data_IF_155300701708
#
_entry.id   IF_155300701708
#
_cell.length_a   1.000
_cell.length_b   1.000
_cell.length_c   1.000
_cell.angle_alpha   90.00
_cell.angle_beta   90.00
_cell.angle_gamma   90.00
#
_symmetry.space_group_name_H-M   'P 1'
#
loop_
_entity.id
_entity.type
_entity.pdbx_description
1 polymer ?
#
# COMPACT_ATOMS: atom_id res chain seq x y z
N UNK A 1 26.97 -7.22 -7.05
CA UNK A 1 25.54 -7.47 -5.72
C UNK A 1 24.73 -8.89 -6.52
N UNK A 2 24.76 -9.89 -5.49
CA UNK A 2 23.87 -10.69 -5.63
C UNK A 2 22.24 -9.99 -6.05
N UNK A 3 21.30 -11.30 -6.30
CA UNK A 3 19.91 -10.82 -6.06
C UNK A 3 19.43 -10.41 -5.13
N UNK A 4 19.95 -10.79 -3.93
CA UNK A 4 19.21 -10.60 -2.20
C UNK A 4 19.28 -9.05 -2.48
N UNK A 5 20.65 -9.33 -2.45
CA UNK A 5 21.37 -7.38 -1.97
C UNK A 5 20.57 -6.26 -2.79
N UNK A 6 20.02 -6.64 -4.08
CA UNK A 6 19.41 -5.85 -5.55
C UNK A 6 17.75 -5.49 -4.36
N UNK A 7 17.58 -6.76 -4.23
CA UNK A 7 16.40 -6.68 -3.56
C UNK A 7 15.85 -5.93 -2.32
N UNK A 8 17.14 -6.19 -1.04
CA UNK A 8 17.11 -5.30 -0.20
C UNK A 8 17.69 -4.14 -0.25
N UNK A 9 18.35 -3.20 -1.48
CA UNK A 9 18.32 -2.05 -1.46
C UNK A 9 17.23 -1.30 -2.44
N UNK A 10 16.40 -2.07 -3.27
CA UNK A 10 15.05 -1.66 -3.80
C UNK A 10 14.37 -1.47 -2.68
N UNK A 11 13.89 -2.08 -1.96
CA UNK A 11 12.87 -1.91 -0.48
C UNK A 11 13.31 -1.18 0.21
N UNK A 12 14.73 0.00 0.51
CA UNK A 12 15.05 0.49 1.83
C UNK A 12 14.92 1.83 0.06
N UNK A 13 14.99 1.85 -1.09
CA UNK A 13 14.81 3.10 -1.86
C UNK A 13 13.15 3.23 -2.12
N UNK A 14 12.31 1.97 -1.52
CA UNK A 14 10.71 2.73 -1.86
C UNK A 14 10.46 3.04 -0.34
N UNK A 15 10.93 2.91 0.64
CA UNK A 15 10.45 2.72 1.66
C UNK A 15 10.82 4.19 2.20
N UNK A 16 11.71 4.83 1.71
CA UNK A 16 11.91 6.44 1.61
C UNK A 16 10.82 6.76 1.63
N UNK A 17 10.13 6.57 0.45
CA UNK A 17 8.49 7.63 0.69
C UNK A 17 8.08 7.62 1.54
N UNK A 18 7.91 6.46 2.07
CA UNK A 18 6.41 6.09 2.81
C UNK A 18 7.16 6.61 4.37
N UNK A 19 8.45 6.36 5.10
CA UNK A 19 8.88 7.34 6.25
C UNK A 19 9.08 7.99 6.24
N UNK A 20 9.15 9.16 5.41
CA UNK A 20 9.18 10.36 5.70
C UNK A 20 8.11 11.29 6.71
N UNK A 21 8.45 12.00 7.58
CA UNK A 21 7.97 12.87 8.40
C UNK A 21 7.05 11.83 9.45
N UNK A 22 8.09 11.03 10.05
CA UNK A 22 7.67 9.94 10.86
C UNK A 22 6.38 8.56 10.49
N UNK A 23 6.60 8.38 9.42
CA UNK A 23 5.91 7.50 8.51
C UNK A 23 4.14 8.31 7.91
N UNK A 24 3.96 9.81 8.43
CA UNK A 24 2.90 10.33 7.84
C UNK A 24 3.13 10.81 6.37
N UNK A 25 4.73 10.46 5.13
CA UNK A 25 4.65 10.03 4.09
C UNK A 25 5.20 11.63 3.69
N UNK A 26 4.74 11.19 2.26
CA UNK A 26 5.07 12.75 1.29
C UNK A 26 3.61 13.81 1.20
N UNK A 27 4.10 14.17 2.87
CA UNK A 27 2.51 15.25 2.98
C UNK A 27 2.61 16.35 2.34
N UNK A 28 3.53 16.53 1.34
CA UNK A 28 3.63 17.70 0.55
C UNK A 28 3.29 17.69 -1.09
N UNK A 29 2.66 16.10 -1.25
CA UNK A 29 1.96 15.49 -2.42
C UNK A 29 0.60 15.83 -2.75
N UNK A 30 0.32 16.40 -3.30
CA UNK A 30 -1.61 16.96 -3.83
C UNK A 30 -2.14 15.86 -3.85
N UNK A 31 -1.85 14.36 -4.21
CA UNK A 31 -2.29 13.15 -4.33
C UNK A 31 -2.10 12.73 -3.05
N UNK A 32 -2.97 11.86 -2.26
CA UNK A 32 -3.17 11.00 -1.30
C UNK A 32 -2.60 9.18 -1.44
N UNK A 33 -2.84 9.02 -2.93
CA UNK A 33 -2.36 7.64 -3.03
C UNK A 33 -1.43 7.70 -4.47
N UNK A 34 -1.41 6.57 -4.74
CA UNK A 34 -0.70 6.03 -6.27
C UNK A 34 -1.09 5.42 -6.46
N UNK A 35 -0.82 5.27 -8.22
CA UNK A 35 -1.72 3.90 -8.68
C UNK A 35 -0.54 3.96 -9.82
N UNK A 36 0.10 2.36 -9.78
CA UNK A 36 0.84 1.86 -11.18
C UNK A 36 0.50 0.58 -12.08
N UNK A 37 0.29 1.14 -12.86
CA UNK A 37 -0.56 -0.05 -14.16
C UNK A 37 0.08 -0.59 -14.31
N UNK A 38 -0.36 -2.51 -14.54
CA UNK A 38 0.77 -3.68 -14.66
C UNK A 38 0.16 -4.35 -15.90
N UNK A 39 0.08 -5.78 -16.15
CA UNK A 39 -0.29 -5.99 -17.49
C UNK A 39 -1.06 -7.20 -17.00
N UNK A 40 -0.56 -7.79 -15.99
CA UNK A 40 -1.01 -8.78 -15.38
C UNK A 40 -2.77 -8.68 -14.68
N UNK A 41 -3.96 -9.65 -14.58
CA UNK A 41 -5.57 -9.34 -14.05
C UNK A 41 -5.47 -9.86 -12.35
N UNK A 42 -4.43 -8.89 -11.53
CA UNK A 42 -3.82 -9.04 -10.25
C UNK A 42 -3.64 -7.55 -9.77
N UNK A 43 -4.10 -7.29 -8.89
CA UNK A 43 -3.62 -5.75 -7.96
C UNK A 43 -3.32 -6.22 -6.53
N UNK A 44 -2.98 -5.63 -6.09
CA UNK A 44 -2.34 -5.63 -4.59
C UNK A 44 -2.41 -4.04 -4.14
N UNK A 45 -3.00 -3.99 -3.11
CA UNK A 45 -3.04 -2.94 -2.49
C UNK A 45 -2.46 -2.72 -1.07
N UNK A 46 -1.83 -1.51 -0.81
CA UNK A 46 -1.40 -0.95 0.10
C UNK A 46 -2.03 0.56 1.14
N UNK A 47 -3.19 -0.18 1.55
CA UNK A 47 -3.95 1.75 2.42
C UNK A 47 -2.45 1.52 3.35
N UNK A 48 -2.07 1.32 4.15
CA UNK A 48 -1.66 1.21 5.64
C UNK A 48 -0.30 1.60 5.60
N UNK A 49 0.63 1.81 4.29
CA UNK A 49 1.84 1.90 4.70
C UNK A 49 2.35 3.38 4.48
N UNK A 50 1.53 4.37 5.20
CA UNK A 50 1.92 5.07 6.09
C UNK A 50 0.81 5.09 6.89
N UNK A 51 1.45 6.14 8.02
CA UNK A 51 0.18 6.54 9.07
C UNK A 51 -1.61 6.97 8.82
N UNK A 52 -2.08 6.58 9.36
CA UNK A 52 -3.72 6.50 9.19
C UNK A 52 -3.95 7.00 10.16
N UNK A 53 -5.39 7.98 10.56
CA UNK A 53 -6.14 8.88 11.15
C UNK A 53 -7.57 8.05 11.28
N UNK A 54 -7.90 7.22 12.36
CA UNK A 54 -9.17 6.57 12.81
C UNK A 54 -9.86 7.61 13.67
N UNK A 55 -10.89 7.66 13.36
CA UNK A 55 -11.81 8.47 14.63
C UNK A 55 -10.79 9.39 15.29
N UNK A 56 -9.99 10.23 14.94
CA UNK A 56 -9.22 11.49 15.13
C UNK A 56 -7.72 10.81 15.75
N UNK A 57 -7.32 9.55 15.82
CA UNK A 57 -6.78 8.85 16.48
C UNK A 57 -5.72 7.86 15.10
N UNK A 58 -4.32 8.64 15.73
CA UNK A 58 -2.93 8.18 14.86
C UNK A 58 -3.32 6.10 14.73
N UNK A 59 -3.32 5.97 13.46
CA UNK A 59 -3.18 4.26 13.93
C UNK A 59 -1.73 4.53 12.56
N UNK A 60 -0.40 3.82 13.40
CA UNK A 60 0.99 3.66 12.85
C UNK A 60 0.86 2.78 11.64
N UNK A 61 1.35 3.05 11.04
CA UNK A 61 1.68 2.49 9.40
C UNK A 61 2.16 0.95 9.32
N UNK A 62 1.96 0.37 8.67
CA UNK A 62 1.94 -0.99 8.37
C UNK A 62 3.34 -1.38 7.62
N UNK A 63 4.67 -1.25 8.26
CA UNK A 63 6.04 -0.68 7.65
C UNK A 63 6.30 -1.79 6.66
N UNK A 64 7.17 -1.04 5.04
CA UNK A 64 7.38 -2.24 4.29
C UNK A 64 6.48 -2.30 3.53
N UNK A 65 4.84 -2.47 3.71
CA UNK A 65 4.19 -3.17 2.78
C UNK A 65 3.96 -2.23 1.78
N UNK A 66 3.88 -1.22 1.35
CA UNK A 66 4.23 -0.22 0.03
C UNK A 66 5.38 -0.63 -0.59
N UNK A 67 6.61 -0.85 0.16
CA UNK A 67 7.55 -1.29 -0.50
C UNK A 67 7.57 -2.71 -0.90
N UNK A 68 6.70 -3.60 -0.55
CA UNK A 68 6.73 -4.88 -0.75
C UNK A 68 6.08 -5.40 -2.14
N UNK A 69 4.87 -4.46 -2.28
CA UNK A 69 4.04 -3.97 -3.44
C UNK A 69 4.37 -3.43 -4.41
N UNK A 70 5.44 -2.86 -4.37
CA UNK A 70 6.43 -2.37 -5.45
C UNK A 70 7.31 -2.93 -5.76
N UNK A 71 7.92 -3.66 -5.12
CA UNK A 71 8.96 -5.04 -5.79
C UNK A 71 8.30 -5.82 -6.44
N UNK A 72 6.63 -6.22 -6.14
CA UNK A 72 6.42 -7.08 -6.76
C UNK A 72 5.81 -7.00 -7.88
N UNK A 73 5.26 -5.35 -8.34
CA UNK A 73 4.97 -4.81 -9.57
C UNK A 73 6.35 -4.79 -10.42
N UNK A 74 7.41 -4.88 -9.80
CA UNK A 74 8.92 -4.57 -10.71
C UNK A 74 8.87 -6.06 -11.43
N UNK A 75 8.59 -6.99 -10.28
CA UNK A 75 9.04 -8.44 -10.39
C UNK A 75 8.00 -8.77 -11.23
N UNK A 76 6.70 -8.99 -11.05
CA UNK A 76 5.18 -9.57 -12.05
C UNK A 76 4.44 -8.57 -12.94
N UNK A 77 4.91 -7.39 -12.96
CA UNK A 77 4.22 -6.38 -13.96
C UNK A 77 2.39 -6.19 -13.21
N UNK A 78 2.05 -6.75 -11.80
CA UNK A 78 0.87 -6.87 -11.58
C UNK A 78 0.78 -4.91 -11.24
N UNK A 79 -0.47 -4.94 -11.63
CA UNK A 79 -1.23 -3.17 -10.85
C UNK A 79 -0.68 -3.39 -8.90
N UNK A 80 -0.76 -2.26 -8.91
CA UNK A 80 -0.46 -1.66 -7.56
C UNK A 80 -1.23 -0.69 -7.64
N UNK A 81 -1.96 -0.16 -6.19
CA UNK A 81 -2.45 1.13 -5.27
C UNK A 81 -1.81 1.26 -4.05
N UNK A 82 -1.73 1.89 -3.73
CA UNK A 82 -0.99 2.62 -2.04
C UNK A 82 -1.10 3.73 -2.15
N UNK A 83 -1.18 4.32 -0.41
CA UNK A 83 -1.25 5.63 -0.25
C UNK A 83 0.33 6.22 0.37
N UNK A 84 0.01 7.74 -0.49
CA UNK A 84 1.34 8.41 -0.04
C UNK A 84 1.26 9.08 0.59
N UNK A 85 0.51 9.58 1.76
CA UNK A 85 0.59 10.15 2.85
C UNK A 85 -0.72 10.00 4.13
N UNK A 86 -0.48 10.40 5.13
CA UNK A 86 -1.57 10.56 6.05
C UNK A 86 -2.47 11.99 5.73
N UNK A 87 -3.37 11.90 5.16
CA UNK A 87 -4.70 12.66 4.51
C UNK A 87 -5.67 12.33 5.74
N UNK A 88 -5.52 12.12 6.89
CA UNK A 88 -6.64 12.26 7.89
C UNK A 88 -7.64 11.15 7.54
N UNK A 89 -7.62 10.29 6.99
CA UNK A 89 -8.35 9.41 6.97
C UNK A 89 -7.68 7.44 6.88
N UNK A 90 -8.78 6.49 7.32
CA UNK A 90 -7.93 5.42 6.84
C UNK A 90 -9.21 4.29 6.20
N UNK A 91 -8.35 4.28 4.98
CA UNK A 91 -8.85 3.46 3.94
C UNK A 91 -9.68 2.10 4.14
N UNK A 92 -9.07 1.65 5.15
CA UNK A 92 -9.72 0.45 5.88
C UNK A 92 -11.02 0.52 6.88
N UNK A 93 -11.25 1.72 7.26
CA UNK A 93 -12.17 2.12 8.01
C UNK A 93 -13.27 2.70 7.97
N UNK A 94 -12.97 4.03 7.08
CA UNK A 94 -13.66 4.46 6.43
C UNK A 94 -14.76 4.38 5.12
N UNK A 95 -15.88 4.82 5.34
CA UNK A 95 -16.63 4.81 3.95
C UNK A 95 -16.30 5.08 2.68
N UNK A 96 -16.81 4.93 1.24
CA UNK A 96 -16.12 5.01 0.11
C UNK A 96 -16.01 6.08 -0.03
N UNK A 97 -17.19 7.12 0.09
CA UNK A 97 -17.36 8.70 0.29
C UNK A 97 -16.23 9.25 1.26
N UNK A 98 -15.50 8.39 2.13
CA UNK A 98 -15.05 9.59 3.29
C UNK A 98 -13.83 9.14 3.01
N UNK A 99 -12.70 8.39 2.36
CA UNK A 99 -11.65 7.85 2.39
C UNK A 99 -10.88 8.42 1.49
N UNK A 100 -11.00 9.84 0.68
CA UNK A 100 -10.24 10.08 -0.13
C UNK A 100 -10.45 9.66 -1.55
N UNK A 101 -11.24 8.88 -1.70
CA UNK A 101 -10.96 8.30 -3.54
C UNK A 101 -10.20 7.30 -3.66
N UNK A 102 -9.59 6.78 -2.82
CA UNK A 102 -9.02 5.47 -2.55
C UNK A 102 -10.00 4.13 -3.45
N UNK A 103 -10.73 3.82 -2.19
CA UNK A 103 -11.33 2.53 -2.71
C UNK A 103 -12.66 2.89 -4.27
N UNK A 104 -12.74 4.17 -4.26
CA UNK A 104 -13.95 4.25 -5.29
C UNK A 104 -12.82 4.07 -6.87
N UNK A 105 -11.31 4.60 -6.78
CA UNK A 105 -10.25 4.63 -7.97
C UNK A 105 -9.81 3.06 -7.96
N UNK A 106 -10.01 2.59 -6.82
CA UNK A 106 -9.66 0.81 -6.85
C UNK A 106 -10.21 -0.09 -7.12
N UNK A 107 -11.38 0.49 -7.24
CA UNK A 107 -12.95 -0.83 -8.26
C UNK A 107 -13.08 0.16 -9.50
N UNK A 108 -12.78 0.86 -9.63
CA UNK A 108 -12.84 1.62 -11.50
C UNK A 108 -11.57 0.72 -11.67
N UNK A 109 -10.49 0.75 -11.04
CA UNK A 109 -9.36 0.07 -11.87
C UNK A 109 -9.76 -1.23 -11.91
N UNK A 110 -9.99 -2.13 -11.54
CA UNK A 110 -10.91 -3.40 -11.14
C UNK A 110 -11.97 -3.79 -12.25
N UNK A 111 -12.61 -2.98 -12.53
CA UNK A 111 -13.64 -2.97 -13.54
C UNK A 111 -12.84 -2.80 -15.24
N UNK A 112 -12.40 -1.72 -14.93
CA UNK A 112 -11.49 -1.35 -16.57
C UNK A 112 -10.71 -2.05 -16.73
N UNK A 113 -9.80 -3.22 -16.06
CA UNK A 113 -8.75 -3.67 -16.57
C UNK A 113 -8.79 -5.08 -16.06
N UNK A 114 -10.28 -5.37 -16.03
CA UNK A 114 -10.96 -7.27 -15.91
C UNK A 114 -9.80 -7.91 -14.60
N UNK A 115 -9.44 -6.96 -13.60
CA UNK A 115 -8.76 -7.92 -12.15
C UNK A 115 -9.56 -8.47 -11.90
N UNK A 116 -8.89 -9.99 -11.67
CA UNK A 116 -9.45 -11.37 -11.25
C UNK A 116 -8.94 -11.44 -9.46
N UNK A 117 -8.11 -10.81 -9.19
CA UNK A 117 -7.65 -10.88 -8.15
C UNK A 117 -7.23 -9.72 -7.18
N UNK A 118 -7.62 -9.72 -6.08
CA UNK A 118 -7.25 -8.08 -5.03
C UNK A 118 -6.65 -8.98 -4.24
N UNK A 119 -5.22 -8.67 -3.89
CA UNK A 119 -4.60 -8.79 -3.03
C UNK A 119 -4.51 -7.76 -1.53
N UNK A 120 -5.11 -7.30 -0.51
CA UNK A 120 -4.45 -6.45 0.60
C UNK A 120 -3.84 -6.82 1.44
N UNK A 121 -2.82 -6.23 1.14
CA UNK A 121 -0.94 -6.30 2.01
C UNK A 121 -1.17 -5.62 3.65
N UNK A 122 -1.08 -6.14 4.41
CA UNK A 122 -0.97 -5.67 5.88
C UNK A 122 0.19 -6.26 6.21
N UNK A 123 0.43 -5.55 7.59
CA UNK A 123 1.63 -5.85 8.34
C UNK A 123 0.45 -6.48 9.37
N UNK A 124 1.03 -7.87 10.55
CA UNK A 124 0.75 -8.12 11.79
C UNK A 124 1.47 -7.74 12.81
N UNK A 125 0.71 -8.32 13.81
CA UNK A 125 1.69 -7.82 15.08
C UNK A 125 3.00 -9.27 15.49
N UNK A 126 3.82 -8.63 16.17
CA UNK A 126 5.35 -9.28 16.31
C UNK A 126 4.83 -10.60 17.05
N UNK A 127 4.17 -10.43 17.55
CA UNK A 127 4.03 -11.60 18.62
C UNK A 127 2.86 -12.95 18.06
N UNK A 128 2.22 -12.69 17.22
CA UNK A 128 1.93 -14.06 15.87
C UNK A 128 3.37 -14.58 15.77
N UNK A 129 2.69 -15.73 15.57
CA UNK A 129 3.74 -17.11 15.38
C UNK A 129 4.09 -17.37 13.65
N UNK A 130 3.25 -16.78 12.62
CA UNK A 130 3.56 -16.82 11.51
C UNK A 130 4.23 -16.02 10.90
N UNK A 131 4.72 -16.18 9.52
CA UNK A 131 5.23 -15.34 9.22
C UNK A 131 4.29 -14.90 7.99
N UNK A 132 3.43 -15.24 7.11
CA UNK A 132 2.59 -14.85 6.69
C UNK A 132 0.85 -15.50 6.71
N UNK A 133 0.15 -14.73 6.59
CA UNK A 133 -1.38 -15.04 6.86
C UNK A 133 -2.04 -14.47 6.13
N UNK A 134 -2.70 -15.54 4.83
CA UNK A 134 -3.52 -14.92 3.87
C UNK A 134 -5.44 -15.25 4.84
N UNK A 135 -5.96 -13.87 4.85
CA UNK A 135 -7.07 -14.37 5.30
C UNK A 135 -8.57 -14.23 3.78
N UNK A 136 -9.40 -14.89 4.34
CA UNK A 136 -10.41 -14.87 2.99
C UNK A 136 -11.83 -14.49 3.70
#
# INVERSE_FOLDING_TARGET
MDKVDNIKLKISEYERIFSQNNYNGDVSNSNSFSYKQGSIPIILSSGHCVNQTRLGKLKVADTYTGSLINILHDLTDCHIIYKLKNDGVDVNFDNIEEDGGYKKFLSNVIKDNNIKLLIDVHGAAKWREFGLEIGS
#
